data_IF_080919167112
#
_entry.id   IF_080919167112
#
_cell.length_a   1.000
_cell.length_b   1.000
_cell.length_c   1.000
_cell.angle_alpha   90.00
_cell.angle_beta   90.00
_cell.angle_gamma   90.00
#
_symmetry.space_group_name_H-M   'P 1'
#
loop_
_entity.id
_entity.type
_entity.pdbx_description
1 polymer ?
#
# COMPACT_ATOMS: atom_id res chain seq x y z
N UNK A 1 20.32 17.91 9.02
CA UNK A 1 19.83 17.51 8.12
C UNK A 1 17.86 17.46 8.17
N UNK A 2 17.95 17.57 6.65
CA UNK A 2 16.58 18.53 6.49
C UNK A 2 15.62 18.20 6.72
N UNK A 3 15.63 16.43 5.76
CA UNK A 3 14.52 15.60 5.63
C UNK A 3 14.71 13.96 6.19
N UNK A 4 13.88 13.67 6.85
CA UNK A 4 13.71 12.22 7.37
C UNK A 4 13.07 11.64 7.06
N UNK A 5 12.84 10.12 6.29
CA UNK A 5 12.46 9.41 6.03
C UNK A 5 11.89 8.14 7.22
N UNK A 6 10.62 7.85 7.55
CA UNK A 6 10.26 7.06 8.51
C UNK A 6 10.28 5.68 7.79
N UNK A 7 11.22 4.83 8.10
CA UNK A 7 11.16 3.54 7.15
C UNK A 7 10.56 2.39 8.49
N UNK A 8 10.15 1.19 8.04
CA UNK A 8 10.40 -0.13 8.39
C UNK A 8 9.21 -0.81 8.09
N UNK A 9 9.37 -2.06 7.99
CA UNK A 9 8.15 -2.83 8.39
C UNK A 9 6.73 -2.53 9.41
N UNK A 10 5.63 -2.00 8.84
CA UNK A 10 4.59 -1.30 9.93
C UNK A 10 4.55 -0.37 10.54
N UNK A 11 5.04 0.78 9.75
CA UNK A 11 5.36 2.21 10.61
C UNK A 11 4.09 2.33 11.65
N UNK A 12 2.72 2.05 10.79
CA UNK A 12 1.53 2.00 11.72
C UNK A 12 1.65 1.54 13.62
N UNK A 13 2.32 0.12 13.66
CA UNK A 13 2.88 -0.77 14.45
C UNK A 13 3.04 0.37 15.77
N UNK A 14 3.68 1.26 15.34
CA UNK A 14 4.50 1.74 16.61
C UNK A 14 3.95 2.11 17.94
N UNK A 15 4.44 1.56 18.85
CA UNK A 15 3.79 1.71 20.01
C UNK A 15 3.36 0.24 20.76
N UNK A 16 2.35 -0.20 19.66
CA UNK A 16 1.23 -1.16 20.35
C UNK A 16 1.82 -2.20 21.58
N UNK A 17 3.28 -2.56 21.33
CA UNK A 17 4.00 -2.92 23.10
C UNK A 17 4.25 -1.76 23.99
N UNK A 18 4.26 -0.29 24.19
CA UNK A 18 4.81 0.29 25.01
C UNK A 18 3.70 1.43 25.17
N UNK A 19 2.46 0.91 24.73
CA UNK A 19 0.70 1.53 24.78
C UNK A 19 1.15 2.81 24.21
N UNK A 20 1.96 3.17 23.19
CA UNK A 20 2.38 4.35 22.43
C UNK A 20 1.62 4.65 21.13
N UNK A 21 0.70 5.51 20.32
CA UNK A 21 0.42 5.09 19.39
C UNK A 21 1.18 6.27 17.98
N UNK A 22 1.46 5.35 17.10
CA UNK A 22 1.98 6.16 16.33
C UNK A 22 1.66 7.11 15.77
N UNK A 23 0.41 8.01 16.04
CA UNK A 23 -0.02 9.45 16.14
C UNK A 23 0.79 10.31 17.10
N UNK A 24 1.25 9.83 17.91
CA UNK A 24 2.00 10.12 19.29
C UNK A 24 3.60 10.41 18.80
N UNK A 25 4.16 9.69 18.02
CA UNK A 25 5.31 9.71 17.75
C UNK A 25 5.56 10.87 16.51
N UNK A 26 4.45 10.93 15.49
CA UNK A 26 4.20 11.97 14.72
C UNK A 26 3.66 13.50 15.13
N UNK A 27 3.37 13.57 16.01
CA UNK A 27 3.18 14.83 16.53
C UNK A 27 4.60 15.26 17.72
N UNK A 28 5.51 14.31 17.82
CA UNK A 28 6.48 14.38 18.26
C UNK A 28 7.70 14.75 17.77
N UNK A 29 7.84 14.61 16.43
CA UNK A 29 8.37 14.79 15.35
C UNK A 29 8.21 15.76 15.02
N UNK A 30 7.28 16.36 15.06
CA UNK A 30 6.40 17.45 14.13
C UNK A 30 7.54 18.69 14.90
N UNK A 31 7.62 18.52 16.40
CA UNK A 31 7.83 19.90 17.02
C UNK A 31 9.43 19.53 16.99
N UNK A 32 10.53 18.71 16.84
CA UNK A 32 11.80 18.61 16.78
C UNK A 32 12.16 20.05 15.62
N UNK A 33 13.35 20.65 16.19
CA UNK A 33 13.84 21.81 15.75
C UNK A 33 15.21 21.31 14.80
N UNK A 34 15.24 21.84 13.47
CA UNK A 34 16.33 21.08 12.78
C UNK A 34 15.89 20.48 11.77
N UNK A 35 14.71 20.07 11.40
CA UNK A 35 14.08 19.13 10.88
C UNK A 35 13.01 19.74 10.12
N UNK A 36 13.12 19.74 8.61
CA UNK A 36 12.27 20.39 7.65
C UNK A 36 11.16 19.56 6.99
N UNK A 37 11.37 18.34 6.76
CA UNK A 37 10.49 17.54 6.22
C UNK A 37 10.45 16.15 6.80
N UNK A 38 9.43 15.13 7.04
CA UNK A 38 9.22 14.28 7.22
C UNK A 38 8.53 13.16 6.23
N UNK A 39 8.69 11.99 5.67
CA UNK A 39 7.84 11.17 4.62
C UNK A 39 8.05 9.82 5.49
N UNK A 40 6.59 9.38 5.75
CA UNK A 40 6.37 8.04 5.81
C UNK A 40 6.51 7.43 4.49
N UNK A 41 7.61 6.42 4.52
CA UNK A 41 7.96 5.14 3.51
C UNK A 41 6.55 4.46 3.36
N UNK A 42 6.15 3.76 4.52
CA UNK A 42 5.07 2.78 3.86
C UNK A 42 4.00 2.74 5.57
N UNK A 43 3.05 2.25 4.29
CA UNK A 43 1.80 2.20 5.98
C UNK A 43 0.55 0.98 5.54
N UNK A 44 0.43 0.45 6.18
CA UNK A 44 -0.72 -0.54 5.89
C UNK A 44 -2.56 0.09 5.73
N UNK A 45 -3.07 -0.29 5.16
CA UNK A 45 -4.31 0.77 5.26
C UNK A 45 -4.98 0.61 6.56
N UNK A 46 -4.70 -0.45 7.15
CA UNK A 46 -5.19 -0.26 8.51
C UNK A 46 -4.92 0.27 9.59
N UNK A 47 -3.69 0.73 9.89
CA UNK A 47 -2.87 1.57 10.01
C UNK A 47 -3.26 3.24 9.98
N UNK A 48 -3.61 3.31 8.46
CA UNK A 48 -3.90 4.63 7.95
C UNK A 48 -5.49 5.46 8.97
N UNK A 49 -4.90 5.75 10.05
CA UNK A 49 -5.84 6.09 10.62
C UNK A 49 -6.54 7.71 9.99
N UNK A 50 -8.26 8.21 10.41
CA UNK A 50 -8.60 9.55 10.21
C UNK A 50 -7.87 10.40 10.90
N UNK A 51 -7.48 10.17 11.98
CA UNK A 51 -6.48 10.84 12.81
C UNK A 51 -5.59 11.44 12.28
N UNK A 52 -4.29 10.15 11.36
CA UNK A 52 -3.05 10.34 10.88
C UNK A 52 -3.43 11.02 9.71
N UNK A 53 -4.40 10.61 9.05
CA UNK A 53 -4.25 11.35 7.78
C UNK A 53 -4.87 13.13 8.09
N UNK A 54 -5.60 13.24 8.91
CA UNK A 54 -5.54 14.73 9.39
C UNK A 54 -4.65 15.44 9.75
N UNK A 55 -3.87 14.91 10.69
CA UNK A 55 -2.53 15.44 11.16
C UNK A 55 -1.46 15.25 9.94
N UNK A 56 -1.36 14.48 9.33
CA UNK A 56 -0.43 14.84 7.96
C UNK A 56 -0.75 15.79 6.62
N UNK A 57 -1.91 15.87 7.10
CA UNK A 57 -2.67 17.35 5.86
C UNK A 57 -2.75 18.63 6.47
N UNK A 58 -2.54 18.85 7.85
CA UNK A 58 -2.12 20.02 8.72
C UNK A 58 -0.73 20.48 9.05
N UNK A 59 0.02 19.47 9.06
CA UNK A 59 1.55 19.39 9.48
C UNK A 59 2.54 19.97 8.11
N UNK A 60 2.92 21.57 8.78
CA UNK A 60 3.80 21.95 7.64
C UNK A 60 5.06 21.39 7.39
N UNK A 61 5.32 19.96 7.89
CA UNK A 61 6.88 18.85 7.82
C UNK A 61 6.26 17.76 7.31
N UNK A 62 5.26 17.25 7.59
CA UNK A 62 5.15 15.77 6.61
C UNK A 62 4.59 15.96 4.92
N UNK A 63 5.36 15.63 4.39
CA UNK A 63 4.64 15.21 3.08
C UNK A 63 3.77 14.85 2.55
N UNK A 64 2.79 15.16 1.54
CA UNK A 64 1.58 14.74 1.31
C UNK A 64 2.13 13.47 0.26
N UNK A 65 2.75 12.32 0.90
CA UNK A 65 3.17 11.62 -0.19
C UNK A 65 3.65 10.07 0.91
N UNK A 66 2.49 9.29 0.33
CA UNK A 66 2.21 7.54 1.11
C UNK A 66 2.33 6.64 0.29
N UNK A 67 2.69 5.30 0.91
CA UNK A 67 3.47 4.52 -0.02
C UNK A 67 2.63 3.40 1.03
N UNK A 68 1.27 2.60 0.04
CA UNK A 68 -0.17 2.30 0.94
C UNK A 68 0.10 0.84 0.05
N UNK A 69 0.95 -0.28 1.15
CA UNK A 69 0.53 -1.66 0.05
C UNK A 69 -0.74 -2.18 -0.54
N UNK A 70 -0.86 -2.42 -1.73
CA UNK A 70 -2.50 -2.73 -1.64
C UNK A 70 -2.21 -3.87 -1.53
N UNK A 71 -1.44 -5.34 -2.26
CA UNK A 71 -0.99 -6.73 -2.68
C UNK A 71 -2.11 -7.11 -3.53
N UNK A 72 -3.36 -6.97 -3.59
CA UNK A 72 -4.01 -7.49 -4.48
C UNK A 72 -5.42 -6.84 -4.90
N UNK A 73 -6.23 -6.45 -5.37
CA UNK A 73 -7.28 -5.94 -5.88
C UNK A 73 -8.79 -7.11 -5.32
N UNK A 74 -8.21 -7.99 -4.89
CA UNK A 74 -9.02 -9.65 -4.93
C UNK A 74 -9.52 -9.60 -3.46
N UNK A 75 -10.98 -9.29 -2.62
CA UNK A 75 -10.49 -9.62 -1.12
C UNK A 75 -10.26 -11.58 -1.37
N UNK A 76 -10.56 -12.21 -1.92
CA UNK A 76 -10.29 -13.45 -1.86
C UNK A 76 -8.80 -13.64 -1.59
N UNK A 77 -8.06 -13.15 -2.74
CA UNK A 77 -6.37 -13.18 -2.73
C UNK A 77 -6.17 -12.74 -1.53
N UNK A 78 -6.61 -11.31 -1.28
CA UNK A 78 -6.10 -10.78 0.27
C UNK A 78 -6.90 -11.67 1.46
N UNK A 79 -7.52 -12.45 1.47
CA UNK A 79 -7.84 -13.24 2.92
C UNK A 79 -6.82 -14.62 2.66
N UNK A 80 -6.24 -15.10 1.36
CA UNK A 80 -5.70 -15.51 0.72
C UNK A 80 -4.07 -15.65 1.30
N UNK A 81 -3.63 -14.49 1.14
CA UNK A 81 -2.23 -13.49 1.83
C UNK A 81 -2.57 -13.33 3.40
N UNK A 82 -3.62 -13.40 4.40
CA UNK A 82 -4.21 -13.13 5.57
C UNK A 82 -3.78 -11.74 5.95
N UNK A 83 -4.25 -10.91 5.07
CA UNK A 83 -3.89 -9.33 4.68
C UNK A 83 -5.45 -8.91 6.26
N UNK A 84 -5.29 -7.96 6.53
CA UNK A 84 -6.48 -7.47 7.89
C UNK A 84 -7.37 -6.63 6.72
N UNK A 85 -7.19 -6.06 5.84
CA UNK A 85 -8.31 -5.14 4.97
C UNK A 85 -8.50 -6.06 3.63
N UNK A 86 -9.79 -5.57 3.53
CA UNK A 86 -10.83 -5.32 2.07
C UNK A 86 -9.80 -4.47 1.17
N UNK A 87 -11.17 -4.74 -0.27
CA UNK A 87 -10.89 -3.92 -0.99
C UNK A 87 -11.46 -2.30 -0.41
N UNK A 88 -12.73 -3.09 -0.12
CA UNK A 88 -13.20 -1.71 -0.03
C UNK A 88 -12.51 -0.40 1.04
N UNK A 89 -12.49 -0.99 1.75
CA UNK A 89 -11.37 -0.88 3.19
C UNK A 89 -10.37 0.29 2.44
N UNK A 90 -9.73 -0.30 1.69
CA UNK A 90 -8.34 0.53 0.83
C UNK A 90 -8.78 1.49 0.45
N UNK A 91 -10.19 1.11 -0.18
CA UNK A 91 -10.68 2.54 -1.67
C UNK A 91 -11.01 3.34 -0.25
N UNK A 92 -12.08 3.04 0.68
CA UNK A 92 -11.72 4.11 1.76
C UNK A 92 -10.72 5.02 2.13
N UNK A 93 -9.66 4.44 2.08
CA UNK A 93 -8.79 4.93 2.91
C UNK A 93 -8.12 5.89 1.97
N UNK A 94 -7.50 5.72 0.84
CA UNK A 94 -7.81 6.28 -0.37
C UNK A 94 -8.36 7.29 -0.13
N UNK A 95 -9.75 6.90 -0.48
CA UNK A 95 -10.62 8.51 -0.30
C UNK A 95 -10.56 9.55 0.24
N UNK A 96 -10.23 8.93 1.60
CA UNK A 96 -9.76 10.49 3.03
C UNK A 96 -8.28 11.01 2.65
N UNK A 97 -7.51 10.28 2.13
CA UNK A 97 -6.13 10.87 1.97
C UNK A 97 -6.74 12.07 1.21
N UNK A 98 -7.35 12.07 -0.34
CA UNK A 98 -7.22 13.00 -1.25
C UNK A 98 -8.75 13.87 -1.18
N UNK A 99 -9.56 13.57 -0.08
CA UNK A 99 -10.38 14.42 0.87
C UNK A 99 -9.78 15.59 1.34
N UNK A 100 -8.55 14.79 1.55
CA UNK A 100 -8.14 15.98 3.00
C UNK A 100 -6.67 16.89 2.04
N UNK A 101 -5.89 15.94 1.32
CA UNK A 101 -5.08 16.41 0.51
C UNK A 101 -5.40 15.84 -0.93
N UNK A 102 -5.45 16.45 -1.89
CA UNK A 102 -6.16 16.22 -3.28
C UNK A 102 -4.88 15.66 -3.82
N UNK A 103 -3.72 16.70 -3.69
CA UNK A 103 -2.28 16.67 -4.53
C UNK A 103 -1.67 15.14 -3.85
N UNK A 104 -1.83 14.67 -3.08
CA UNK A 104 -1.11 13.54 -2.39
C UNK A 104 -0.19 12.40 -3.35
N UNK A 105 0.86 12.44 -3.37
CA UNK A 105 1.37 11.13 -4.18
C UNK A 105 1.29 9.80 -3.40
N UNK A 106 0.23 8.71 -3.92
CA UNK A 106 -0.24 7.79 -3.45
C UNK A 106 0.74 6.36 -4.45
N UNK A 107 1.40 5.94 -3.80
CA UNK A 107 2.03 4.47 -4.27
C UNK A 107 1.50 3.38 -4.33
N UNK A 108 1.45 2.18 -4.81
CA UNK A 108 1.06 1.07 -4.15
C UNK A 108 1.67 0.01 -4.82
N UNK A 109 1.58 -1.22 -4.24
CA UNK A 109 2.30 -2.48 -4.50
C UNK A 109 1.18 -3.56 -4.76
N UNK A 110 1.53 -4.33 -5.83
CA UNK A 110 0.46 -5.40 -6.78
C UNK A 110 1.58 -6.44 -6.42
N UNK A 111 1.14 -7.39 -6.02
CA UNK A 111 1.29 -8.65 -6.41
C UNK A 111 0.87 -9.95 -6.89
N UNK A 112 1.41 -9.98 -8.53
CA UNK A 112 0.15 -10.74 -9.35
C UNK A 112 0.68 -12.76 -9.35
N UNK A 113 -0.24 -13.24 -9.94
CA UNK A 113 0.04 -15.19 -9.46
C UNK A 113 0.42 -15.26 -8.37
N UNK A 114 -0.46 -15.32 -7.56
CA UNK A 114 -0.09 -15.75 -5.64
C UNK A 114 -1.40 -17.14 -6.07
N UNK A 115 -0.76 -17.82 -5.10
CA UNK A 115 -1.06 -19.35 -4.97
C UNK A 115 -2.65 -19.51 -5.08
N UNK A 116 -3.61 -19.24 -6.17
CA UNK A 116 -4.94 -19.73 -6.10
C UNK A 116 -5.76 -18.56 -6.80
N UNK A 117 -4.71 -17.35 -7.55
CA UNK A 117 -5.78 -16.43 -8.36
C UNK A 117 -5.64 -16.83 -9.48
N UNK A 118 -7.06 -16.85 -10.07
CA UNK A 118 -7.67 -17.26 -10.90
C UNK A 118 -7.28 -16.03 -11.81
N UNK A 119 -8.01 -16.04 -13.36
CA UNK A 119 -7.80 -14.69 -14.62
C UNK A 119 -8.86 -14.37 -13.51
N UNK A 120 -10.45 -14.67 -12.89
CA UNK A 120 -11.14 -13.48 -12.89
C UNK A 120 -10.67 -12.76 -11.19
N UNK A 121 -10.14 -13.49 -10.75
CA UNK A 121 -9.61 -12.56 -9.75
C UNK A 121 -8.19 -11.09 -9.70
N UNK A 122 -7.82 -11.92 -11.34
CA UNK A 122 -6.78 -11.05 -12.06
C UNK A 122 -7.67 -10.05 -12.66
N UNK A 123 -8.20 -10.53 -12.94
CA UNK A 123 -9.37 -8.72 -14.01
C UNK A 123 -10.10 -8.06 -12.46
N UNK A 124 -10.54 -8.77 -11.73
CA UNK A 124 -10.92 -7.67 -10.84
C UNK A 124 -9.81 -6.64 -9.85
N UNK A 125 -8.29 -7.13 -9.84
CA UNK A 125 -7.76 -6.49 -9.56
C UNK A 125 -6.94 -5.13 -10.40
N UNK A 126 -7.00 -5.56 -11.95
CA UNK A 126 -7.10 -4.48 -12.80
C UNK A 126 -8.19 -3.68 -12.92
N UNK A 127 -9.43 -3.85 -12.37
CA UNK A 127 -10.41 -3.26 -12.30
C UNK A 127 -10.68 -2.15 -11.20
N UNK A 128 -10.14 -2.48 -10.15
CA UNK A 128 -9.46 -2.05 -9.19
C UNK A 128 -8.58 -0.80 -9.46
N UNK A 129 -7.59 -1.20 -9.90
CA UNK A 129 -6.81 -0.30 -10.18
C UNK A 129 -7.13 0.79 -11.24
N UNK A 130 -7.56 0.48 -12.42
CA UNK A 130 -8.29 1.63 -12.85
C UNK A 130 -9.42 2.73 -12.02
N UNK A 131 -9.99 1.98 -11.59
CA UNK A 131 -11.13 2.57 -10.52
C UNK A 131 -10.79 3.74 -9.15
N UNK A 132 -9.21 3.08 -8.42
CA UNK A 132 -8.56 4.00 -7.65
C UNK A 132 -7.52 4.76 -8.38
N UNK A 133 -6.87 4.79 -9.65
CA UNK A 133 -5.90 5.51 -10.38
C UNK A 133 -4.92 6.09 -9.58
N UNK A 134 -3.86 4.86 -9.35
CA UNK A 134 -2.96 5.40 -8.50
C UNK A 134 -1.63 6.53 -9.23
N UNK A 135 -0.80 7.21 -8.38
CA UNK A 135 -0.25 8.04 -9.04
C UNK A 135 1.09 6.70 -9.52
N UNK A 136 1.51 6.05 -8.69
CA UNK A 136 2.67 5.13 -9.06
C UNK A 136 2.34 3.74 -8.62
N UNK A 137 2.97 2.66 -9.33
CA UNK A 137 2.30 1.40 -8.93
C UNK A 137 3.47 0.29 -8.97
N UNK A 138 3.89 -0.59 -8.48
CA UNK A 138 4.63 -1.70 -8.42
C UNK A 138 4.32 -2.95 -8.55
N UNK A 139 4.78 -3.60 -9.49
CA UNK A 139 4.00 -4.85 -10.01
C UNK A 139 5.24 -6.03 -10.04
N UNK A 140 4.70 -6.79 -8.87
CA UNK A 140 5.92 -7.54 -8.63
C UNK A 140 4.90 -9.14 -8.81
N UNK A 141 5.40 -9.99 -9.58
CA UNK A 141 5.05 -11.97 -9.80
C UNK A 141 5.43 -12.22 -8.53
N UNK A 142 4.37 -12.97 -8.29
CA UNK A 142 4.94 -13.72 -6.95
C UNK A 142 6.03 -14.74 -7.14
N UNK A 143 6.80 -14.71 -5.99
CA UNK A 143 7.99 -15.49 -6.17
C UNK A 143 7.82 -16.32 -4.95
N UNK A 144 8.05 -17.87 -5.28
CA UNK A 144 7.90 -19.01 -4.04
C UNK A 144 8.88 -18.62 -3.77
N UNK A 145 8.84 -18.86 -2.10
CA UNK A 145 9.75 -18.92 -1.09
C UNK A 145 9.84 -19.80 -0.29
N UNK A 146 10.70 -20.35 -0.31
CA UNK A 146 10.80 -21.80 0.67
C UNK A 146 10.68 -21.17 2.21
N UNK A 147 9.51 -22.09 2.79
CA UNK A 147 9.73 -21.70 3.92
C UNK A 147 8.05 -21.03 4.03
N UNK A 148 7.18 -20.42 3.29
CA UNK A 148 6.26 -19.67 3.66
C UNK A 148 5.41 -20.49 3.62
N UNK A 149 4.39 -20.21 4.13
CA UNK A 149 2.97 -20.94 3.91
C UNK A 149 2.61 -20.72 2.48
N UNK A 150 2.27 -19.65 1.80
CA UNK A 150 1.63 -19.74 0.56
C UNK A 150 2.91 -20.66 -0.47
N UNK A 151 4.24 -20.45 -0.25
CA UNK A 151 5.20 -21.48 -0.84
C UNK A 151 4.18 -23.41 -1.08
N UNK A 152 3.66 -23.46 -0.20
CA UNK A 152 2.74 -25.04 0.46
C UNK A 152 1.45 -25.04 -0.12
N UNK A 153 0.89 -23.59 -0.40
CA UNK A 153 -0.39 -23.39 -1.12
C UNK A 153 -1.10 -24.45 -2.09
N UNK A 154 -1.74 -25.34 -2.55
CA UNK A 154 -2.41 -25.58 -3.90
C UNK A 154 -2.66 -24.40 -4.99
N UNK A 155 -2.78 -24.93 -6.07
CA UNK A 155 -3.08 -23.77 -7.04
C UNK A 155 -2.03 -22.85 -7.31
N UNK A 156 -0.91 -23.49 -7.19
CA UNK A 156 0.37 -22.13 -8.12
C UNK A 156 0.43 -22.30 -9.45
N UNK A 157 0.79 -20.91 -9.39
CA UNK A 157 0.68 -20.15 -10.75
C UNK A 157 1.55 -20.73 -11.88
N UNK A 158 1.99 -20.60 -12.85
CA UNK A 158 2.56 -21.19 -13.56
C UNK A 158 3.18 -20.26 -14.11
N UNK A 159 4.88 -20.05 -13.90
CA UNK A 159 5.45 -19.17 -14.09
C UNK A 159 5.28 -17.82 -15.67
N UNK A 160 4.96 -18.61 -16.58
CA UNK A 160 4.45 -17.70 -17.89
C UNK A 160 3.18 -17.23 -17.30
N UNK A 161 2.24 -17.93 -16.80
CA UNK A 161 1.23 -16.68 -16.41
C UNK A 161 1.43 -15.68 -15.29
N UNK A 162 2.07 -16.36 -14.82
CA UNK A 162 2.49 -14.54 -13.84
C UNK A 162 3.22 -13.52 -14.89
N UNK A 163 4.16 -13.99 -15.31
CA UNK A 163 5.08 -12.90 -16.60
C UNK A 163 3.59 -11.92 -17.05
N UNK A 164 2.96 -12.84 -17.91
CA UNK A 164 1.88 -12.10 -18.60
C UNK A 164 0.99 -11.21 -17.70
N UNK A 165 1.12 -11.55 -16.37
CA UNK A 165 -0.43 -11.04 -15.60
C UNK A 165 0.82 -9.28 -15.17
N UNK A 166 1.60 -9.84 -14.96
CA UNK A 166 2.85 -8.54 -14.66
C UNK A 166 3.27 -7.67 -15.74
N UNK A 167 3.39 -8.46 -17.28
CA UNK A 167 3.13 -7.38 -17.71
C UNK A 167 1.69 -6.52 -18.38
N UNK A 168 0.47 -7.10 -18.42
CA UNK A 168 -0.33 -6.58 -18.24
C UNK A 168 -0.93 -5.49 -17.04
N UNK A 169 -0.74 -6.27 -16.18
CA UNK A 169 -0.72 -4.97 -15.07
C UNK A 169 0.04 -3.95 -14.82
N UNK A 170 1.45 -3.92 -15.83
CA UNK A 170 2.10 -2.85 -16.02
C UNK A 170 2.02 -1.91 -17.27
N UNK A 171 0.53 -2.56 -17.71
CA UNK A 171 0.46 -1.78 -18.90
C UNK A 171 -0.34 -0.99 -18.88
N UNK A 172 -1.52 -1.42 -17.71
CA UNK A 172 -2.24 -0.63 -16.55
C UNK A 172 -1.70 0.48 -15.93
N UNK A 173 -1.04 0.32 -15.11
CA UNK A 173 0.29 1.26 -14.39
C UNK A 173 0.14 2.68 -15.39
N UNK A 174 1.34 2.17 -16.53
CA UNK A 174 1.46 2.72 -17.83
C UNK A 174 0.33 3.79 -18.12
N UNK A 175 -0.79 3.55 -18.26
CA UNK A 175 -1.74 3.88 -18.33
C UNK A 175 -2.48 5.56 -17.85
N UNK A 176 -2.44 4.91 -16.65
CA UNK A 176 -2.51 5.65 -15.22
C UNK A 176 -1.44 6.91 -15.17
N UNK A 177 -0.33 6.55 -15.58
CA UNK A 177 0.74 7.42 -15.18
C UNK A 177 0.33 8.51 -16.48
N UNK A 178 -0.14 8.36 -17.31
CA UNK A 178 -0.13 9.29 -18.52
C UNK A 178 -1.57 10.14 -18.65
N UNK A 179 -2.27 10.00 -17.77
CA UNK A 179 -3.14 10.15 -17.30
C UNK A 179 -3.27 11.39 -16.29
#
# INVERSE_FOLDING_TARGET
QKEIVLTGVNTGDFGRTTGEKFIDLLRALDGVDGIERYRISSIEPNLLTDEIIAFCAASPKFQHHFHIPLQSGSDKILGLMRRRYTTARFADRIAAVRALMPDAFIGIDVIVGFPGETEEEFQQTLTFLHRCAFAAMHIFPYSKRPDTPAAKMPGQVLNAVKEERARRAAETAGEMEHT
#
